data_IF_659198356647
#
_entry.id   IF_659198356647
#
_cell.length_a   1.000
_cell.length_b   1.000
_cell.length_c   1.000
_cell.angle_alpha   90.00
_cell.angle_beta   90.00
_cell.angle_gamma   90.00
#
_symmetry.space_group_name_H-M   'P 1'
#
loop_
_entity.id
_entity.type
_entity.pdbx_description
1 polymer ?
#
# COMPACT_ATOMS: atom_id res chain seq x y z
N UNK A 1 5.97 1.56 -4.73
CA UNK A 1 4.87 1.79 -5.15
C UNK A 1 4.74 1.22 -6.75
N UNK A 2 3.41 1.37 -7.35
CA UNK A 2 2.54 0.78 -8.97
C UNK A 2 3.17 1.86 -9.60
N UNK A 3 3.70 3.08 -9.32
CA UNK A 3 3.40 4.77 -9.90
C UNK A 3 5.51 4.53 -10.32
N UNK A 4 5.69 4.58 -11.84
CA UNK A 4 6.95 5.33 -11.83
C UNK A 4 7.25 6.59 -11.68
N UNK A 5 6.18 7.35 -11.24
CA UNK A 5 6.97 8.55 -11.22
C UNK A 5 7.23 8.72 -9.56
N UNK A 6 6.61 8.19 -8.60
CA UNK A 6 6.78 7.73 -7.71
C UNK A 6 8.15 7.17 -7.30
N UNK A 7 8.40 5.85 -8.43
CA UNK A 7 9.45 5.51 -8.27
C UNK A 7 10.89 6.24 -8.95
N UNK A 8 10.96 7.27 -9.64
CA UNK A 8 11.26 8.18 -9.88
C UNK A 8 11.82 9.08 -8.97
N UNK A 9 10.77 9.82 -8.27
CA UNK A 9 10.97 10.84 -7.29
C UNK A 9 11.58 10.32 -5.91
N UNK A 10 11.34 8.97 -5.14
CA UNK A 10 12.18 8.16 -4.81
C UNK A 10 13.86 8.16 -5.22
N UNK A 11 14.10 8.15 -6.49
CA UNK A 11 15.18 7.73 -6.93
C UNK A 11 15.65 6.13 -6.71
N UNK A 12 14.59 5.70 -6.62
CA UNK A 12 14.18 4.06 -7.07
C UNK A 12 14.94 3.70 -8.37
N UNK A 13 16.19 3.06 -8.55
CA UNK A 13 16.58 2.37 -10.17
C UNK A 13 15.67 1.37 -10.24
N UNK A 14 15.00 0.80 -9.90
CA UNK A 14 14.02 -0.23 -10.10
C UNK A 14 12.55 0.15 -11.04
N UNK A 15 12.86 -0.19 -12.44
CA UNK A 15 11.21 -0.09 -12.81
C UNK A 15 10.54 -1.07 -12.93
N UNK A 16 9.44 -0.95 -12.77
CA UNK A 16 7.65 -1.22 -12.33
C UNK A 16 8.01 -2.84 -13.53
N UNK A 17 8.47 -2.87 -14.69
CA UNK A 17 8.79 -4.13 -15.46
C UNK A 17 9.31 -5.74 -13.95
N UNK A 18 10.55 -4.72 -13.64
CA UNK A 18 11.29 -5.92 -13.06
C UNK A 18 10.63 -6.32 -11.72
N UNK A 19 9.73 -5.20 -11.07
CA UNK A 19 8.82 -5.86 -9.86
C UNK A 19 7.97 -6.96 -10.52
N UNK A 20 7.58 -6.55 -11.75
CA UNK A 20 6.90 -7.33 -12.10
C UNK A 20 7.02 -8.67 -12.55
N UNK A 21 8.22 -8.50 -12.61
CA UNK A 21 9.18 -10.06 -13.37
C UNK A 21 9.59 -10.51 -12.40
N UNK A 22 9.80 -9.67 -11.42
CA UNK A 22 10.63 -10.64 -9.69
C UNK A 22 9.48 -11.63 -9.20
N UNK A 23 8.17 -10.95 -9.04
CA UNK A 23 7.05 -11.45 -8.45
C UNK A 23 6.52 -12.57 -9.32
N UNK A 24 6.35 -12.61 -10.50
CA UNK A 24 6.07 -14.08 -11.34
C UNK A 24 6.98 -15.05 -10.72
N UNK A 25 8.81 -14.73 -10.99
CA UNK A 25 9.86 -15.59 -10.77
C UNK A 25 9.42 -16.06 -9.67
N UNK A 26 9.39 -15.32 -8.57
CA UNK A 26 9.53 -15.25 -7.11
C UNK A 26 8.19 -16.86 -7.02
N UNK A 27 6.93 -16.41 -7.64
CA UNK A 27 5.76 -17.41 -7.41
C UNK A 27 5.72 -18.68 -8.66
N UNK A 28 6.73 -18.94 -9.10
CA UNK A 28 7.19 -20.27 -9.60
C UNK A 28 7.61 -21.06 -8.96
N UNK A 29 8.20 -20.68 -7.92
CA UNK A 29 8.88 -21.27 -6.41
C UNK A 29 8.07 -21.30 -5.27
N UNK A 30 6.36 -21.21 -5.52
CA UNK A 30 5.63 -20.71 -4.71
C UNK A 30 4.98 -22.77 -3.60
N UNK A 31 5.45 -23.83 -4.43
CA UNK A 31 5.29 -25.03 -3.42
C UNK A 31 6.55 -25.69 -2.53
N UNK A 32 7.67 -24.37 -2.58
CA UNK A 32 8.92 -24.33 -1.99
C UNK A 32 9.36 -23.60 -0.57
N UNK A 33 8.39 -23.09 -0.90
CA UNK A 33 8.83 -21.31 -0.24
C UNK A 33 7.72 -21.11 0.84
N UNK A 34 7.74 -20.49 1.48
CA UNK A 34 6.89 -19.72 2.53
C UNK A 34 6.42 -18.42 1.61
N UNK A 35 5.23 -18.03 1.87
CA UNK A 35 4.18 -16.43 0.75
C UNK A 35 5.48 -15.74 0.85
N UNK A 36 6.06 -14.82 -0.06
CA UNK A 36 6.87 -14.34 0.03
C UNK A 36 6.13 -12.49 0.62
N UNK A 37 6.74 -11.78 1.19
CA UNK A 37 6.24 -10.86 2.05
C UNK A 37 7.05 -9.23 0.87
N UNK A 38 6.22 -8.28 0.39
CA UNK A 38 6.35 -7.24 0.14
C UNK A 38 6.24 -6.13 0.94
N UNK A 39 7.57 -5.13 1.05
CA UNK A 39 7.43 -3.93 1.57
C UNK A 39 6.22 -3.18 0.56
N UNK A 40 5.28 -2.29 1.35
CA UNK A 40 4.52 -1.82 0.57
C UNK A 40 4.05 -0.34 1.26
N UNK A 41 4.77 1.15 1.07
CA UNK A 41 4.94 2.33 1.97
C UNK A 41 3.07 2.91 1.32
N UNK A 42 2.40 3.22 2.24
CA UNK A 42 1.44 4.05 1.88
C UNK A 42 1.39 5.65 2.41
N UNK A 43 -0.24 5.98 2.37
CA UNK A 43 -0.17 7.18 2.50
C UNK A 43 0.49 8.42 2.82
N UNK A 44 1.45 8.44 1.22
CA UNK A 44 2.08 9.57 0.71
C UNK A 44 1.56 10.69 0.27
N UNK A 45 2.06 11.83 0.54
CA UNK A 45 1.03 12.66 0.89
C UNK A 45 1.52 13.14 -0.88
N UNK A 46 2.20 13.06 -1.22
CA UNK A 46 3.05 13.30 -2.92
C UNK A 46 2.33 12.84 -4.43
N UNK A 47 1.86 11.09 -3.70
CA UNK A 47 0.70 10.82 -4.46
C UNK A 47 -0.31 11.64 -5.09
N UNK A 48 -0.11 10.86 -6.38
CA UNK A 48 -1.59 11.34 -7.15
C UNK A 48 -2.37 10.33 -7.23
N UNK A 49 -3.52 10.57 -7.03
CA UNK A 49 -4.70 9.66 -7.35
C UNK A 49 -4.31 8.60 -8.65
N UNK A 50 -4.17 8.73 -9.21
CA UNK A 50 -3.30 7.93 -10.31
C UNK A 50 -2.60 6.64 -10.05
N UNK A 51 -0.99 7.84 -8.83
CA UNK A 51 -0.21 7.03 -8.44
C UNK A 51 -0.61 5.84 -8.01
N UNK A 52 -1.46 6.11 -6.78
CA UNK A 52 -2.31 5.42 -5.93
C UNK A 52 -3.57 4.26 -6.70
N UNK A 53 -3.98 4.70 -7.69
CA UNK A 53 -4.85 3.69 -8.37
C UNK A 53 -3.70 2.55 -9.09
N UNK A 54 -2.36 3.29 -9.76
CA UNK A 54 -1.08 1.92 -10.24
C UNK A 54 -0.52 1.22 -9.34
N UNK A 55 -0.31 1.70 -7.83
CA UNK A 55 -0.36 0.79 -6.71
C UNK A 55 -0.76 -0.28 -6.61
N UNK A 56 -2.50 0.25 -6.35
CA UNK A 56 -3.68 -0.84 -6.09
C UNK A 56 -3.54 -2.30 -7.53
N UNK A 57 -3.38 -1.38 -9.05
CA UNK A 57 -3.55 -2.29 -9.94
C UNK A 57 -2.03 -3.42 -10.06
N UNK A 58 -0.90 -2.68 -9.76
CA UNK A 58 0.38 -4.13 -9.25
C UNK A 58 -0.13 -5.18 -8.37
N UNK A 59 -0.63 -4.73 -7.02
CA UNK A 59 -0.99 -5.26 -6.11
C UNK A 59 -2.28 -6.41 -6.69
N UNK A 60 -3.28 -6.06 -7.34
CA UNK A 60 -4.70 -6.73 -7.94
C UNK A 60 -3.95 -7.33 -8.68
N UNK A 61 -2.86 -7.48 -9.60
CA UNK A 61 -2.48 -8.54 -10.48
C UNK A 61 -0.95 -8.99 -10.45
N UNK A 62 -0.76 -8.69 -9.02
CA UNK A 62 0.67 -9.55 -8.72
C UNK A 62 -0.21 -11.04 -8.37
N UNK A 63 0.81 -12.63 -8.54
CA UNK A 63 0.63 -13.42 -8.40
C UNK A 63 0.65 -14.22 -7.11
N UNK A 64 -0.28 -15.08 -6.44
CA UNK A 64 -0.67 -15.22 -5.28
C UNK A 64 -0.24 -16.87 -4.75
N UNK A 65 0.18 -16.99 -3.96
CA UNK A 65 0.21 -16.44 -2.87
C UNK A 65 1.14 -15.41 -2.24
N UNK A 66 1.04 -14.05 -1.42
CA UNK A 66 1.69 -13.17 -1.03
C UNK A 66 1.36 -12.81 0.33
N UNK A 67 1.88 -12.14 1.63
CA UNK A 67 1.85 -10.93 2.48
C UNK A 67 2.33 -10.04 1.93
N UNK A 68 1.97 -8.95 2.78
CA UNK A 68 2.57 -7.32 2.85
C UNK A 68 2.99 -6.95 4.04
N UNK A 69 3.81 -6.51 4.18
CA UNK A 69 4.59 -5.32 5.17
C UNK A 69 3.70 -3.94 4.82
N UNK A 70 2.68 -3.48 5.73
CA UNK A 70 2.24 -2.13 5.00
C UNK A 70 2.77 -1.25 6.14
N UNK A 71 3.50 -0.24 5.84
CA UNK A 71 3.79 0.79 5.90
C UNK A 71 3.50 2.27 5.79
N UNK A 72 3.12 2.90 6.88
CA UNK A 72 2.43 4.16 6.25
C UNK A 72 3.37 5.21 6.16
N UNK A 73 3.43 6.27 5.10
CA UNK A 73 4.76 6.80 5.50
C UNK A 73 4.65 8.44 6.04
N UNK A 74 5.82 8.63 7.00
CA UNK A 74 6.35 8.89 8.03
C UNK A 74 7.56 10.48 7.94
N UNK A 75 6.93 11.60 7.13
CA UNK A 75 8.00 12.20 7.51
C UNK A 75 8.78 12.91 8.35
N UNK A 76 10.24 12.85 8.39
CA UNK A 76 11.30 12.60 9.12
C UNK A 76 11.74 13.89 9.22
N UNK A 77 11.56 14.86 10.36
CA UNK A 77 11.90 16.50 9.93
C UNK A 77 13.96 16.45 9.52
N UNK A 78 13.87 17.79 8.93
CA UNK A 78 15.37 17.90 8.64
C UNK A 78 15.97 16.81 7.53
N UNK A 79 14.98 16.30 6.85
CA UNK A 79 14.91 15.49 5.55
C UNK A 79 15.06 16.19 4.22
N UNK A 80 15.30 15.63 2.90
CA UNK A 80 14.97 16.13 1.54
C UNK A 80 13.37 15.97 1.23
N UNK A 81 12.96 15.07 2.22
CA UNK A 81 11.72 14.80 2.09
C UNK A 81 10.84 16.03 2.35
N UNK A 82 10.84 16.24 3.59
CA UNK A 82 10.24 17.45 4.41
C UNK A 82 10.38 18.48 3.40
N UNK A 83 11.53 19.18 3.14
CA UNK A 83 11.47 20.53 2.54
C UNK A 83 11.08 20.64 1.28
N UNK A 84 10.90 19.50 0.31
CA UNK A 84 10.30 19.40 -0.78
C UNK A 84 8.98 19.49 -0.61
N UNK A 85 8.18 18.73 0.55
CA UNK A 85 6.52 18.80 0.90
C UNK A 85 6.44 20.53 1.39
N UNK A 86 7.04 21.00 2.31
CA UNK A 86 7.41 22.64 2.35
C UNK A 86 7.19 23.32 1.34
N UNK A 87 7.96 23.34 0.09
CA UNK A 87 8.27 24.01 -1.15
C UNK A 87 7.37 23.85 -2.23
N UNK A 88 6.13 22.18 -1.26
CA UNK A 88 4.92 22.39 -2.40
C UNK A 88 3.85 22.71 -1.56
N UNK A 89 3.61 23.60 -0.62
CA UNK A 89 3.14 23.95 0.50
C UNK A 89 2.00 22.60 1.05
N UNK A 90 2.87 21.62 0.99
CA UNK A 90 1.83 20.55 1.53
C UNK A 90 2.40 20.45 3.22
N UNK A 91 1.21 20.90 4.25
CA UNK A 91 1.38 20.79 5.67
C UNK A 91 1.94 19.70 6.10
N UNK A 92 3.39 19.77 6.61
CA UNK A 92 3.82 18.81 7.66
C UNK A 92 3.15 18.73 8.98
N UNK A 93 2.65 17.66 9.56
CA UNK A 93 2.06 17.67 10.90
C UNK A 93 3.35 17.31 11.66
N UNK A 94 3.35 18.34 13.07
CA UNK A 94 4.49 18.15 13.84
C UNK A 94 4.81 16.53 14.16
N UNK A 95 5.96 16.85 14.71
CA UNK A 95 6.61 15.15 15.33
C UNK A 95 5.35 14.29 16.09
N UNK A 96 5.36 15.43 16.93
CA UNK A 96 4.50 14.59 17.92
C UNK A 96 2.51 13.92 17.39
N UNK A 97 1.95 14.65 16.95
CA UNK A 97 0.69 14.68 16.10
C UNK A 97 1.57 13.42 14.79
N UNK A 98 3.02 13.36 14.74
CA UNK A 98 3.28 11.86 13.64
C UNK A 98 3.15 10.51 14.28
N UNK A 99 3.93 10.32 15.75
CA UNK A 99 4.14 9.18 16.04
C UNK A 99 2.97 8.68 17.14
N UNK A 100 1.98 9.40 16.82
CA UNK A 100 0.63 8.71 17.11
C UNK A 100 0.05 8.45 15.99
N UNK A 101 -0.11 9.06 14.60
CA UNK A 101 -0.70 8.53 13.54
C UNK A 101 -0.57 7.23 12.84
N UNK A 102 -1.69 6.66 13.34
CA UNK A 102 -1.88 5.46 12.75
C UNK A 102 -2.49 5.57 11.08
N UNK A 103 -2.50 4.59 10.20
CA UNK A 103 -2.70 4.69 8.66
C UNK A 103 -3.93 5.63 8.56
N UNK A 104 -4.18 5.95 7.55
CA UNK A 104 -5.20 6.76 6.82
C UNK A 104 -6.46 6.02 6.62
N UNK A 105 -7.47 6.94 6.95
CA UNK A 105 -8.72 5.62 6.99
C UNK A 105 -9.28 5.92 5.36
N UNK A 106 -8.81 5.62 4.30
CA UNK A 106 -9.22 5.78 2.87
C UNK A 106 -9.78 4.51 2.60
N UNK A 107 -10.38 4.95 1.29
CA UNK A 107 -10.73 3.79 0.28
C UNK A 107 -9.44 3.15 -0.11
N UNK A 108 -8.76 3.54 -0.51
CA UNK A 108 -7.04 3.33 -1.16
C UNK A 108 -7.04 2.04 -0.07
N UNK A 109 -6.06 2.96 1.25
CA UNK A 109 -6.02 2.03 2.40
C UNK A 109 -6.80 0.36 2.48
N UNK A 110 -8.45 0.84 2.78
CA UNK A 110 -9.10 -0.27 2.67
C UNK A 110 -9.06 -1.37 1.65
N UNK A 111 -8.62 -0.70 0.58
CA UNK A 111 -8.46 -1.51 -1.04
C UNK A 111 -7.05 -2.20 -0.77
N UNK A 112 -6.33 -1.88 -0.09
CA UNK A 112 -4.62 -2.53 0.01
C UNK A 112 -5.05 -3.41 0.97
N UNK A 113 -5.07 -3.30 2.10
CA UNK A 113 -5.43 -4.32 3.02
C UNK A 113 -6.21 -5.43 2.55
N UNK A 114 -7.50 -5.28 1.58
CA UNK A 114 -8.40 -6.29 1.21
C UNK A 114 -7.82 -7.16 0.19
N UNK A 115 -6.62 -6.75 -0.44
CA UNK A 115 -6.44 -7.44 -1.45
C UNK A 115 -4.94 -7.81 -1.34
N UNK A 116 -4.73 -8.18 0.06
CA UNK A 116 -3.51 -9.11 0.95
C UNK A 116 -4.46 -10.52 1.22
N UNK A 117 -5.79 -10.63 1.33
CA UNK A 117 -6.69 -12.16 1.69
C UNK A 117 -7.52 -12.29 0.89
N UNK A 118 -8.25 -11.24 0.11
CA UNK A 118 -9.60 -11.60 -0.69
C UNK A 118 -8.80 -10.75 -2.09
N UNK A 119 -8.98 -11.72 -3.23
CA UNK A 119 -9.07 -11.12 -4.35
C UNK A 119 -10.40 -11.00 -4.87
N UNK A 120 -11.00 -10.10 -4.90
CA UNK A 120 -12.31 -9.76 -5.27
C UNK A 120 -12.25 -9.34 -7.00
N UNK A 121 -13.81 -9.62 -7.35
CA UNK A 121 -14.37 -9.91 -8.83
C UNK A 121 -13.49 -8.50 -9.51
N UNK A 122 -13.01 -8.91 -10.43
CA UNK A 122 -12.85 -7.44 -11.51
C UNK A 122 -13.69 -6.53 -11.59
N UNK A 123 -15.15 -6.56 -11.77
CA UNK A 123 -16.03 -5.94 -11.64
C UNK A 123 -16.03 -4.77 -10.33
N UNK A 124 -15.93 -5.74 -9.31
CA UNK A 124 -15.87 -4.55 -8.16
C UNK A 124 -14.78 -3.68 -7.73
N UNK A 125 -13.55 -4.62 -8.29
CA UNK A 125 -12.18 -3.86 -7.98
C UNK A 125 -12.24 -2.69 -9.30
N UNK A 126 -12.47 -2.92 -10.04
CA UNK A 126 -12.86 -1.19 -11.10
C UNK A 126 -13.56 -0.38 -10.55
N UNK A 127 -14.63 -0.70 -10.32
CA UNK A 127 -16.03 0.48 -9.44
C UNK A 127 -15.35 0.65 -8.19
N UNK A 128 -14.39 0.29 -7.56
CA UNK A 128 -13.92 0.86 -6.04
C UNK A 128 -12.73 1.53 -6.55
N UNK A 129 -11.96 1.02 -7.46
CA UNK A 129 -11.24 1.84 -7.86
C UNK A 129 -10.74 3.28 -8.47
N UNK A 130 -11.89 3.18 -9.28
CA UNK A 130 -12.66 4.59 -10.10
C UNK A 130 -12.99 5.50 -8.89
N UNK A 131 -13.32 5.32 -7.22
CA UNK A 131 -13.65 6.26 -6.80
C UNK A 131 -12.50 6.28 -5.58
N UNK A 132 -11.49 6.03 -5.98
CA UNK A 132 -10.38 6.35 -4.86
C UNK A 132 -9.76 8.27 -5.31
N UNK A 133 -9.98 8.98 -4.57
CA UNK A 133 -10.13 9.86 -4.49
C UNK A 133 -8.29 10.11 -3.72
N UNK A 134 -7.86 11.79 -3.30
CA UNK A 134 -6.60 11.69 -2.92
C UNK A 134 -6.75 11.68 -1.34
N UNK A 135 -5.56 11.62 -0.60
CA UNK A 135 -5.68 11.12 0.70
C UNK A 135 -6.65 12.60 2.08
N UNK A 136 -6.02 13.54 1.18
CA UNK A 136 -6.51 15.05 2.13
C UNK A 136 -8.03 15.11 2.38
N UNK A 137 -9.00 13.99 1.18
CA UNK A 137 -10.35 14.43 0.94
C UNK A 137 -10.93 13.50 2.45
N UNK A 138 -11.36 14.25 3.12
CA UNK A 138 -12.29 13.35 4.56
C UNK A 138 -13.20 12.86 4.06
N UNK A 139 -13.60 11.34 4.34
CA UNK A 139 -14.46 11.02 3.84
C UNK A 139 -15.36 9.82 5.08
N UNK A 140 -16.25 10.63 5.46
CA UNK A 140 -16.72 9.89 7.06
C UNK A 140 -17.44 8.31 7.39
N UNK A 141 -17.59 7.99 6.27
CA UNK A 141 -18.35 5.79 6.18
C UNK A 141 -17.15 5.48 6.23
N UNK A 142 -15.63 5.43 6.13
CA UNK A 142 -14.68 5.01 5.90
C UNK A 142 -13.85 3.87 7.32
N UNK A 143 -14.41 4.62 8.96
CA UNK A 143 -13.82 3.98 9.52
C UNK A 143 -14.22 2.48 9.97
N UNK A 144 -15.18 2.46 9.90
CA UNK A 144 -15.68 0.52 10.34
C UNK A 144 -15.04 0.19 8.77
N UNK A 145 -15.17 0.27 7.81
CA UNK A 145 -14.94 -0.69 6.81
C UNK A 145 -13.09 -0.89 7.00
N UNK A 146 -12.88 0.30 7.19
CA UNK A 146 -11.42 0.24 7.43
C UNK A 146 -10.88 -0.51 8.35
N UNK A 147 -11.48 -0.87 9.59
CA UNK A 147 -11.52 -1.47 10.71
C UNK A 147 -11.54 -3.21 10.34
N UNK A 148 -12.92 -3.52 9.49
CA UNK A 148 -13.38 -4.73 8.84
C UNK A 148 -11.82 -4.90 8.02
N UNK A 149 -11.58 -4.50 7.21
CA UNK A 149 -10.26 -5.06 5.79
C UNK A 149 -9.21 -5.16 6.85
N UNK A 150 -8.55 -4.23 7.68
CA UNK A 150 -7.19 -4.28 8.27
C UNK A 150 -7.27 -5.43 9.81
N UNK A 151 -8.51 -5.83 9.80
CA UNK A 151 -9.06 -7.17 10.76
C UNK A 151 -8.45 -8.84 10.05
N UNK A 152 -9.00 -8.49 8.62
CA UNK A 152 -8.97 -9.40 7.63
C UNK A 152 -7.42 -9.57 7.35
N UNK A 153 -6.86 -8.68 7.31
CA UNK A 153 -5.67 -8.77 7.01
C UNK A 153 -4.45 -9.19 8.37
N UNK A 154 -5.13 -8.31 9.52
CA UNK A 154 -4.26 -9.25 10.25
C UNK A 154 -4.50 -10.51 11.04
N UNK A 155 -6.17 -11.22 10.93
CA UNK A 155 -6.35 -12.60 10.74
C UNK A 155 -5.26 -13.67 9.42
N UNK A 156 -5.07 -12.81 8.19
CA UNK A 156 -4.58 -13.45 7.21
C UNK A 156 -2.97 -13.77 7.38
N UNK A 157 -2.71 -12.64 8.13
CA UNK A 157 -0.86 -12.32 8.39
C UNK A 157 -1.03 -13.42 9.34
N UNK A 158 -1.43 -13.82 10.74
CA UNK A 158 -1.59 -14.66 11.77
C UNK A 158 -1.50 -16.09 10.95
N UNK A 159 -2.62 -16.03 10.36
CA UNK A 159 -2.93 -17.93 10.05
C UNK A 159 -1.63 -18.11 9.27
N UNK A 160 -0.79 -16.95 8.02
CA UNK A 160 0.08 -17.42 7.76
C UNK A 160 1.27 -17.76 7.77
N UNK A 161 1.44 -17.02 9.24
CA UNK A 161 2.49 -17.22 10.37
C UNK A 161 2.29 -18.75 10.81
N UNK A 162 1.41 -19.12 11.57
CA UNK A 162 1.22 -20.55 12.17
C UNK A 162 1.42 -21.38 10.85
N UNK A 163 0.79 -21.30 9.95
CA UNK A 163 0.88 -22.24 8.83
C UNK A 163 2.56 -22.61 9.18
N UNK A 164 3.73 -22.05 9.40
CA UNK A 164 5.06 -21.84 8.96
C UNK A 164 6.01 -22.36 10.42
N UNK A 165 5.05 -22.74 11.25
CA UNK A 165 5.44 -22.96 12.87
C UNK A 165 5.98 -24.46 13.00
N UNK A 166 5.39 -25.31 12.04
CA UNK A 166 5.59 -26.26 11.69
C UNK A 166 6.51 -26.60 11.08
#
# INVERSE_FOLDING_TARGET
>A
SGSENILEFYKRPTKLKRIKEATKIINKFRKYMIAPAYDIIIDNPIETPEDTKATLDLLYDMPRPFTLNILSLRIIPNTDLEQQMKERGIDVPSIRKYYGAGYHRTLANCMVFTLTWWRMPRVLYNYLRKKVYPIQTKQPLYPVLFYFCRGGYMVKRALDHLRYLD
#
